data_IF_294579677127
#
_entry.id   IF_294579677127
#
_cell.length_a   1.000
_cell.length_b   1.000
_cell.length_c   1.000
_cell.angle_alpha   90.00
_cell.angle_beta   90.00
_cell.angle_gamma   90.00
#
_symmetry.space_group_name_H-M   'P 1'
#
loop_
_entity.id
_entity.type
_entity.pdbx_description
1 polymer ?
#
# COMPACT_ATOMS: atom_id res chain seq x y z
N UNK A 1 32.22 10.75 18.37
CA UNK A 1 31.64 9.70 19.33
C UNK A 1 30.47 10.17 19.05
N UNK A 2 30.17 8.87 18.45
CA UNK A 2 28.20 8.43 18.16
C UNK A 2 27.38 8.37 19.41
N UNK A 3 27.08 9.63 20.02
CA UNK A 3 25.98 9.48 21.72
C UNK A 3 24.96 8.21 20.83
N UNK A 4 25.01 7.31 21.62
CA UNK A 4 23.95 6.28 21.47
C UNK A 4 22.47 6.73 22.29
N UNK A 5 21.52 6.74 21.55
CA UNK A 5 20.27 6.93 21.84
C UNK A 5 20.09 6.69 22.88
N UNK A 6 19.14 7.74 24.11
CA UNK A 6 19.04 6.89 25.29
C UNK A 6 17.75 6.08 25.33
N UNK A 7 17.92 5.34 26.75
CA UNK A 7 16.98 4.30 26.51
C UNK A 7 15.47 4.57 26.43
N UNK A 8 15.09 5.42 26.82
CA UNK A 8 13.89 6.05 26.31
C UNK A 8 13.38 6.09 25.11
N UNK A 9 14.22 6.77 24.25
CA UNK A 9 14.45 6.79 22.79
C UNK A 9 14.34 5.82 21.75
N UNK A 10 14.69 4.34 22.45
CA UNK A 10 15.13 3.12 21.93
C UNK A 10 14.10 2.40 22.11
N UNK A 11 12.56 2.64 23.32
CA UNK A 11 11.74 2.00 23.50
C UNK A 11 10.60 2.60 22.63
N UNK A 12 10.28 3.94 22.34
CA UNK A 12 9.91 4.75 21.57
C UNK A 12 9.97 4.46 19.91
N UNK A 13 11.32 4.03 19.75
CA UNK A 13 11.59 4.09 18.56
C UNK A 13 11.07 2.23 17.90
N UNK A 14 10.95 1.44 18.91
CA UNK A 14 10.87 0.21 19.05
C UNK A 14 9.13 -0.23 18.93
N UNK A 15 8.44 0.97 19.52
CA UNK A 15 6.90 0.99 19.38
C UNK A 15 6.21 1.43 18.26
N UNK A 16 7.29 2.39 17.61
CA UNK A 16 6.87 2.95 16.23
C UNK A 16 7.36 2.21 15.35
N UNK A 17 8.57 1.32 14.64
CA UNK A 17 8.81 0.24 14.74
C UNK A 17 7.70 -1.06 14.10
N UNK A 18 7.34 -0.98 15.32
CA UNK A 18 6.18 -2.57 15.35
C UNK A 18 4.99 -1.37 15.01
N UNK A 19 4.49 -0.64 15.20
CA UNK A 19 3.29 0.18 15.08
C UNK A 19 3.36 0.26 12.83
N UNK A 20 4.42 0.48 12.65
CA UNK A 20 4.63 0.32 11.48
C UNK A 20 5.10 -0.34 10.75
N UNK A 21 5.27 -1.96 10.97
CA UNK A 21 4.99 -3.10 10.55
C UNK A 21 3.91 -3.12 10.74
N UNK A 22 2.79 -3.22 11.42
CA UNK A 22 1.43 -3.25 11.48
C UNK A 22 0.45 -2.76 10.55
N UNK A 23 1.40 -1.05 9.92
CA UNK A 23 0.64 -0.60 9.39
C UNK A 23 0.92 -1.07 7.76
N UNK A 24 2.31 -1.08 7.57
CA UNK A 24 2.79 -1.96 6.19
C UNK A 24 1.55 -3.05 6.37
N UNK A 25 1.92 -3.67 7.42
CA UNK A 25 0.60 -5.22 7.50
C UNK A 25 -0.79 -5.00 7.04
N UNK A 26 -0.99 -4.12 7.34
CA UNK A 26 -2.56 -3.78 7.00
C UNK A 26 -2.44 -3.32 5.85
N UNK A 27 -1.84 -2.80 4.93
CA UNK A 27 -1.75 -2.25 3.34
C UNK A 27 -1.84 -3.60 2.72
N UNK A 28 -0.74 -4.79 3.28
CA UNK A 28 -0.63 -5.93 2.58
C UNK A 28 -1.57 -7.05 3.16
N UNK A 29 -3.04 -7.02 4.02
CA UNK A 29 -3.98 -7.56 4.63
C UNK A 29 -4.98 -7.51 3.79
N UNK A 30 -4.84 -8.70 2.65
CA UNK A 30 -5.68 -8.62 1.48
C UNK A 30 -7.29 -9.23 2.35
N UNK A 31 -7.83 -8.66 2.26
CA UNK A 31 -9.73 -9.48 2.97
C UNK A 31 -9.96 -10.60 2.00
N UNK A 32 -9.59 -10.66 0.71
CA UNK A 32 -9.64 -12.39 0.46
C UNK A 32 -8.99 -13.21 1.20
N UNK A 33 -7.62 -12.93 1.65
CA UNK A 33 -6.83 -13.55 2.19
C UNK A 33 -6.86 -14.25 3.75
N UNK A 34 -8.05 -13.01 3.88
CA UNK A 34 -8.26 -13.16 5.51
C UNK A 34 -9.57 -13.64 5.50
N UNK A 35 -10.47 -13.81 4.34
CA UNK A 35 -11.77 -14.96 4.29
C UNK A 35 -11.47 -16.18 3.87
N UNK A 36 -10.12 -16.41 3.63
CA UNK A 36 -10.21 -18.05 3.42
C UNK A 36 -9.39 -18.34 4.96
N UNK A 37 -8.38 -17.67 5.43
CA UNK A 37 -8.08 -18.06 6.81
C UNK A 37 -9.43 -18.15 7.69
N UNK A 38 -10.48 -17.72 7.76
CA UNK A 38 -11.46 -17.56 8.42
C UNK A 38 -12.41 -18.82 8.06
N UNK A 39 -12.44 -19.28 6.60
CA UNK A 39 -13.53 -20.07 6.39
C UNK A 39 -12.31 -21.54 6.60
N UNK A 40 -11.18 -21.67 6.57
CA UNK A 40 -9.90 -22.53 6.62
C UNK A 40 -10.32 -23.13 8.31
N UNK A 41 -10.60 -22.07 9.43
CA UNK A 41 -10.38 -22.32 10.79
C UNK A 41 -11.50 -22.74 10.90
N UNK A 42 -12.96 -22.13 10.00
CA UNK A 42 -14.33 -22.63 10.64
C UNK A 42 -14.47 -23.88 9.93
N UNK A 43 -14.25 -24.59 8.69
CA UNK A 43 -13.63 -25.95 8.55
C UNK A 43 -13.25 -27.06 9.34
N UNK A 44 -11.82 -26.09 9.68
CA UNK A 44 -10.90 -27.20 10.33
C UNK A 44 -11.97 -27.76 11.88
N UNK A 45 -12.65 -26.66 12.56
CA UNK A 45 -13.60 -26.68 13.52
C UNK A 45 -14.12 -27.84 13.39
N UNK A 46 -15.40 -27.40 12.56
CA UNK A 46 -16.32 -28.20 12.14
C UNK A 46 -16.07 -29.75 12.18
N UNK A 47 -14.72 -30.12 11.25
CA UNK A 47 -14.35 -31.45 11.14
C UNK A 47 -13.60 -31.84 12.51
N UNK A 48 -13.07 -31.08 13.26
CA UNK A 48 -12.54 -31.68 14.23
C UNK A 48 -13.71 -31.71 15.50
N UNK A 49 -14.45 -31.23 15.60
CA UNK A 49 -16.19 -30.91 16.35
C UNK A 49 -16.94 -32.36 15.94
N UNK A 50 -16.75 -32.76 14.71
CA UNK A 50 -17.54 -33.99 13.88
C UNK A 50 -17.26 -34.85 14.71
N UNK A 51 -16.00 -35.33 15.58
CA UNK A 51 -15.82 -36.75 15.69
C UNK A 51 -16.61 -36.93 17.28
N UNK A 52 -16.80 -35.47 18.25
CA UNK A 52 -17.53 -36.00 19.04
C UNK A 52 -19.10 -35.40 19.48
N UNK A 53 -19.53 -34.62 18.10
CA UNK A 53 -20.84 -33.65 18.32
C UNK A 53 -21.54 -34.24 16.70
N UNK A 54 -22.75 -35.42 16.93
CA UNK A 54 -23.76 -35.43 16.06
C UNK A 54 -23.59 -34.34 15.44
N UNK A 55 -24.54 -33.36 15.56
CA UNK A 55 -24.76 -32.06 14.80
C UNK A 55 -23.90 -31.49 13.74
N UNK A 56 -22.64 -31.34 14.19
CA UNK A 56 -21.54 -31.11 13.65
C UNK A 56 -20.88 -32.10 12.08
N UNK A 57 -21.32 -33.52 12.99
CA UNK A 57 -20.89 -34.23 11.78
C UNK A 57 -22.16 -33.85 10.67
N UNK A 58 -23.38 -34.00 10.93
CA UNK A 58 -24.64 -34.06 9.87
C UNK A 58 -24.29 -32.30 9.03
N UNK A 59 -23.76 -31.21 9.82
CA UNK A 59 -23.54 -29.98 9.30
C UNK A 59 -22.08 -30.42 8.58
N UNK A 60 -21.51 -30.95 8.43
CA UNK A 60 -20.28 -31.59 7.62
C UNK A 60 -20.44 -32.33 6.48
N UNK A 61 -21.50 -33.14 6.73
CA UNK A 61 -21.83 -33.91 5.68
C UNK A 61 -22.78 -33.14 4.65
N UNK A 62 -23.92 -31.79 4.92
CA UNK A 62 -24.32 -31.78 3.80
C UNK A 62 -23.30 -30.44 3.60
N UNK A 63 -22.36 -29.74 4.09
CA UNK A 63 -21.07 -28.82 3.61
C UNK A 63 -20.59 -29.74 2.22
N UNK A 64 -19.60 -31.09 2.76
CA UNK A 64 -19.53 -31.88 1.70
C UNK A 64 -20.02 -32.03 0.47
N UNK A 65 -21.34 -32.77 1.06
CA UNK A 65 -22.29 -33.07 -0.38
C UNK A 65 -22.68 -32.16 -1.45
N UNK A 66 -22.44 -30.87 -0.98
CA UNK A 66 -22.91 -29.74 -1.94
C UNK A 66 -21.81 -29.10 -2.49
N UNK A 67 -20.58 -29.50 -2.09
CA UNK A 67 -19.22 -29.26 -2.97
C UNK A 67 -19.42 -27.41 -2.60
N UNK A 68 -19.41 -27.13 -1.59
CA UNK A 68 -19.08 -25.38 -1.32
C UNK A 68 -18.04 -25.42 -1.36
N UNK A 69 -17.48 -24.00 -1.86
CA UNK A 69 -16.32 -23.22 -1.43
C UNK A 69 -15.59 -23.08 0.05
N UNK A 70 -16.79 -23.39 0.96
CA UNK A 70 -15.99 -23.78 2.35
C UNK A 70 -15.74 -25.26 2.79
N UNK A 71 -16.09 -26.42 1.77
CA UNK A 71 -15.74 -27.14 1.85
C UNK A 71 -14.36 -28.63 0.73
N UNK A 72 -14.57 -26.92 -0.36
CA UNK A 72 -12.98 -27.09 -1.00
C UNK A 72 -11.92 -26.53 -0.77
N UNK A 73 -11.82 -25.34 0.34
CA UNK A 73 -11.36 -24.68 0.88
C UNK A 73 -9.84 -24.89 1.21
N UNK A 74 -9.58 -26.23 1.59
CA UNK A 74 -8.54 -26.97 2.20
C UNK A 74 -7.54 -27.34 0.62
N UNK A 75 -8.30 -27.62 -0.15
CA UNK A 75 -7.74 -28.26 -1.42
C UNK A 75 -7.24 -27.17 -2.26
N UNK A 76 -7.81 -25.61 -2.23
CA UNK A 76 -7.71 -24.58 -3.12
C UNK A 76 -6.55 -23.77 -2.42
N UNK A 77 -6.68 -23.89 -0.67
CA UNK A 77 -5.45 -23.14 -0.03
C UNK A 77 -4.26 -24.50 -1.09
N UNK A 78 -4.34 -25.95 -0.87
CA UNK A 78 -3.53 -26.43 -0.99
C UNK A 78 -2.45 -26.13 -2.53
N UNK A 79 -3.36 -26.02 -3.17
CA UNK A 79 -2.79 -25.44 -4.62
C UNK A 79 -2.80 -24.17 -4.93
N UNK A 80 -3.04 -23.64 -4.40
CA UNK A 80 -2.93 -21.98 -4.89
C UNK A 80 -1.47 -21.66 -3.82
N UNK A 81 -1.33 -22.01 -2.74
CA UNK A 81 0.05 -22.07 -1.92
C UNK A 81 1.12 -22.86 -1.70
N UNK A 82 0.81 -24.29 -2.71
CA UNK A 82 1.70 -25.83 -3.20
C UNK A 82 2.15 -26.16 -1.93
N UNK A 83 1.20 -26.37 -0.87
CA UNK A 83 1.61 -26.76 0.53
C UNK A 83 1.16 -28.03 0.17
N UNK A 84 2.18 -29.21 0.75
CA UNK A 84 2.22 -30.51 0.70
C UNK A 84 1.48 -31.06 1.57
N UNK A 85 1.43 -30.58 2.93
CA UNK A 85 1.42 -31.13 4.30
C UNK A 85 0.25 -30.25 4.99
N UNK A 86 -1.05 -30.34 4.70
CA UNK A 86 -2.15 -29.41 5.05
C UNK A 86 -2.99 -29.71 6.54
N UNK A 87 -2.06 -30.86 7.19
CA UNK A 87 -2.47 -31.69 8.36
C UNK A 87 -2.34 -30.67 9.58
N UNK A 88 -1.01 -29.89 9.01
CA UNK A 88 -0.01 -29.45 10.36
C UNK A 88 0.00 -28.13 10.35
N UNK A 89 -0.76 -27.48 9.00
CA UNK A 89 -1.49 -26.13 9.11
C UNK A 89 -1.77 -25.51 10.00
N UNK A 90 -1.33 -24.66 10.52
CA UNK A 90 -1.71 -23.67 11.83
C UNK A 90 -1.97 -22.51 11.08
N UNK A 91 -2.92 -21.22 11.20
CA UNK A 91 -3.61 -20.62 10.46
C UNK A 91 -2.18 -19.45 10.92
N UNK A 92 -1.23 -18.99 11.67
CA UNK A 92 0.21 -18.12 11.77
C UNK A 92 0.59 -18.78 10.49
N UNK A 93 0.59 -20.28 10.63
CA UNK A 93 1.60 -20.51 9.23
C UNK A 93 0.67 -20.21 8.10
N UNK A 94 -0.30 -20.17 8.01
CA UNK A 94 -0.70 -19.72 6.83
C UNK A 94 -0.93 -18.09 6.37
N UNK A 95 -0.74 -17.68 7.56
CA UNK A 95 -1.10 -16.18 7.51
C UNK A 95 0.91 -15.43 6.82
N UNK A 96 1.91 -16.27 7.61
CA UNK A 96 3.11 -16.13 7.21
C UNK A 96 3.08 -16.61 5.49
N UNK A 97 2.35 -17.71 5.01
CA UNK A 97 2.66 -18.32 3.57
C UNK A 97 1.68 -17.35 2.91
N UNK A 98 0.33 -16.81 2.94
CA UNK A 98 -0.34 -15.51 2.25
C UNK A 98 0.73 -14.43 2.11
N UNK A 99 1.66 -13.97 3.46
CA UNK A 99 1.89 -12.89 3.29
C UNK A 99 3.38 -13.08 2.52
N UNK A 100 4.44 -13.91 2.47
CA UNK A 100 5.20 -14.49 1.24
C UNK A 100 4.71 -14.18 -0.01
N UNK A 101 3.69 -14.83 -0.40
CA UNK A 101 3.18 -15.36 -1.76
C UNK A 101 2.70 -13.91 -2.17
N UNK A 102 2.06 -12.64 -1.59
CA UNK A 102 1.80 -11.81 -1.71
C UNK A 102 3.18 -10.85 -2.00
N UNK A 103 3.86 -10.79 -1.18
CA UNK A 103 5.39 -10.30 -1.74
C UNK A 103 6.00 -10.45 -2.66
N UNK A 104 5.90 -11.65 -3.26
CA UNK A 104 6.37 -12.37 -4.54
C UNK A 104 5.32 -11.77 -5.64
N UNK A 105 4.24 -11.81 -5.87
CA UNK A 105 3.21 -10.84 -6.51
C UNK A 105 3.31 -9.96 -6.52
N UNK A 106 3.71 -8.96 -5.33
CA UNK A 106 3.78 -7.57 -5.19
C UNK A 106 5.10 -6.82 -6.36
N UNK A 107 6.48 -7.73 -5.85
CA UNK A 107 7.85 -7.93 -6.39
C UNK A 107 7.44 -8.19 -7.98
N UNK A 108 6.76 -8.61 -8.51
CA UNK A 108 6.68 -9.05 -9.82
C UNK A 108 5.87 -7.77 -10.68
N UNK A 109 5.12 -6.89 -9.67
CA UNK A 109 4.64 -5.43 -10.28
C UNK A 109 5.63 -4.24 -10.44
N UNK A 110 5.93 -4.45 -11.63
CA UNK A 110 7.37 -2.72 -11.96
C UNK A 110 6.82 -1.58 -11.39
N UNK A 111 5.77 -1.26 -10.96
CA UNK A 111 5.80 -0.07 -10.10
C UNK A 111 5.37 -0.16 -8.93
N UNK A 112 5.22 -1.04 -8.25
CA UNK A 112 4.94 -1.67 -6.67
C UNK A 112 6.21 -2.01 -6.24
N UNK A 113 6.84 -3.15 -7.20
CA UNK A 113 8.59 -3.15 -6.42
C UNK A 113 9.04 -2.35 -6.07
N UNK A 114 8.85 -0.44 -6.57
CA UNK A 114 9.51 0.50 -6.83
C UNK A 114 9.81 0.68 -5.10
N UNK A 115 8.84 0.57 -4.52
CA UNK A 115 8.56 1.18 -3.15
C UNK A 115 9.28 0.28 -2.20
N UNK A 116 9.39 -1.54 -2.31
CA UNK A 116 9.88 -2.12 -1.89
C UNK A 116 11.54 -2.81 -2.15
N UNK A 117 11.99 -1.65 -3.11
CA UNK A 117 12.90 -1.66 -3.03
C UNK A 117 13.85 -0.64 -2.86
N UNK A 118 13.16 0.18 -2.14
CA UNK A 118 13.54 1.11 -1.71
C UNK A 118 13.24 1.13 -0.19
N UNK A 119 12.50 0.64 0.41
CA UNK A 119 12.40 -0.23 1.65
C UNK A 119 13.51 -0.82 2.60
N UNK A 120 14.81 -1.44 1.71
CA UNK A 120 15.76 -2.27 1.45
C UNK A 120 17.03 -0.69 1.92
N UNK A 121 16.77 0.38 1.68
CA UNK A 121 17.32 1.35 1.58
C UNK A 121 17.55 1.90 2.88
N UNK A 122 19.09 2.15 3.69
CA UNK A 122 19.17 2.46 5.11
C UNK A 122 19.01 3.90 4.86
N UNK A 123 19.11 4.79 3.90
CA UNK A 123 18.78 6.07 4.33
C UNK A 123 16.99 6.34 4.16
N UNK A 124 16.54 5.51 4.16
CA UNK A 124 15.04 5.69 3.63
C UNK A 124 14.37 5.73 5.05
N UNK A 125 13.86 6.83 5.32
CA UNK A 125 12.68 6.44 6.71
C UNK A 125 11.40 6.01 6.64
N UNK A 126 11.09 5.11 6.59
CA UNK A 126 9.54 4.66 6.29
C UNK A 126 8.65 5.13 7.06
N UNK A 127 9.03 5.43 8.36
CA UNK A 127 8.13 5.94 9.50
C UNK A 127 7.58 7.10 9.13
N UNK A 128 8.82 8.20 8.55
CA UNK A 128 8.20 9.41 7.90
C UNK A 128 7.34 9.34 6.42
N UNK A 129 8.05 9.00 6.11
CA UNK A 129 7.83 8.16 4.61
C UNK A 129 6.01 8.03 4.68
N UNK A 130 5.16 7.31 5.47
CA UNK A 130 4.04 6.81 5.66
C UNK A 130 2.64 7.66 6.56
N UNK A 131 3.84 8.52 7.22
CA UNK A 131 2.97 9.74 7.29
C UNK A 131 1.92 10.60 6.87
N UNK A 132 2.13 10.57 5.62
CA UNK A 132 1.16 10.68 5.03
C UNK A 132 -0.31 10.03 4.71
N UNK A 133 0.14 8.39 4.79
CA UNK A 133 -0.90 7.69 5.27
C UNK A 133 -1.92 7.74 6.08
N UNK A 134 -1.48 8.47 7.03
CA UNK A 134 -2.63 8.86 8.33
C UNK A 134 -2.95 9.94 8.45
N UNK A 135 -2.51 10.96 7.77
CA UNK A 135 -2.44 12.47 7.94
C UNK A 135 -2.92 12.96 6.65
N UNK A 136 -3.58 12.01 5.86
CA UNK A 136 -3.64 12.37 4.33
C UNK A 136 -4.73 13.39 4.11
N UNK A 137 -4.51 14.40 3.43
CA UNK A 137 -5.22 15.24 2.95
C UNK A 137 -6.51 14.80 2.16
N UNK A 138 -6.89 14.02 2.59
CA UNK A 138 -8.56 13.40 1.50
C UNK A 138 -9.19 13.76 2.38
N UNK A 139 -10.85 14.15 1.83
CA UNK A 139 -11.67 14.31 2.52
C UNK A 139 -12.33 13.07 2.84
N UNK A 140 -13.03 12.94 3.88
CA UNK A 140 -13.72 11.16 4.10
C UNK A 140 -15.00 11.08 2.85
N UNK A 141 -15.42 12.82 2.15
CA UNK A 141 -16.35 12.41 0.73
C UNK A 141 -15.98 12.11 -0.19
N UNK A 142 -14.58 12.46 -0.45
CA UNK A 142 -12.85 12.13 -1.27
C UNK A 142 -12.63 10.69 -1.37
N UNK A 143 -12.61 10.27 -0.20
CA UNK A 143 -11.89 9.05 0.31
C UNK A 143 -13.25 8.30 -0.27
N UNK A 144 -14.78 7.99 0.23
CA UNK A 144 -15.74 7.45 0.04
C UNK A 144 -16.41 7.27 -1.73
N UNK A 145 -15.82 8.47 -2.18
CA UNK A 145 -16.11 8.45 -3.62
C UNK A 145 -15.28 7.65 -4.45
N UNK A 146 -14.29 7.59 -4.05
CA UNK A 146 -12.98 6.63 -4.37
C UNK A 146 -12.92 5.43 -4.09
N UNK A 147 -13.49 4.97 -3.11
CA UNK A 147 -14.05 3.63 -2.47
C UNK A 147 -15.52 3.37 -3.53
N UNK A 148 -16.37 4.01 -3.47
CA UNK A 148 -17.74 3.66 -4.79
C UNK A 148 -17.06 3.21 -5.94
N UNK A 149 -15.83 4.52 -6.88
CA UNK A 149 -15.53 4.42 -7.73
C UNK A 149 -14.66 2.52 -8.33
N UNK A 150 -13.87 2.70 -7.32
CA UNK A 150 -12.71 1.44 -7.52
C UNK A 150 -14.21 -0.22 -7.01
N UNK A 151 -15.12 0.08 -6.32
CA UNK A 151 -16.11 -0.64 -5.96
C UNK A 151 -16.68 -1.26 -7.80
N UNK A 152 -17.25 0.24 -8.02
CA UNK A 152 -17.91 0.33 -9.89
C UNK A 152 -17.19 -0.48 -10.57
N UNK A 153 -15.71 -0.16 -10.38
CA UNK A 153 -14.80 -0.55 -11.58
C UNK A 153 -14.04 -1.61 -11.88
N UNK A 154 -14.95 -2.62 -10.86
CA UNK A 154 -14.89 -3.89 -11.07
C UNK A 154 -15.49 -4.49 -12.16
N UNK A 155 -16.22 -3.96 -12.92
CA UNK A 155 -17.40 -3.80 -14.22
C UNK A 155 -16.76 -2.75 -14.76
N UNK A 156 -15.36 -2.98 -15.55
CA UNK A 156 -14.79 -1.60 -16.75
C UNK A 156 -14.77 -2.82 -17.91
N UNK A 157 -16.10 -3.01 -18.47
CA UNK A 157 -16.00 -3.13 -20.45
C UNK A 157 -14.98 -3.80 -20.96
N UNK A 158 -15.57 -4.57 -21.45
CA UNK A 158 -14.68 -6.08 -22.43
C UNK A 158 -14.01 -5.38 -23.55
N UNK A 159 -12.63 -5.17 -23.03
CA UNK A 159 -11.31 -5.90 -23.73
C UNK A 159 -10.83 -4.92 -24.49
N UNK A 160 -11.34 -4.21 -25.10
CA UNK A 160 -11.35 -3.38 -26.69
C UNK A 160 -10.35 -1.75 -26.59
N UNK A 161 -10.22 -1.59 -25.61
CA UNK A 161 -9.73 -0.08 -25.62
C UNK A 161 -8.43 0.01 -25.16
N UNK A 162 -7.49 0.71 -25.73
CA UNK A 162 -6.33 0.39 -25.04
C UNK A 162 -6.20 1.81 -24.32
N UNK A 163 -5.24 1.64 -23.09
CA UNK A 163 -5.39 2.81 -22.16
C UNK A 163 -4.99 4.21 -23.10
N UNK A 164 -5.41 5.23 -22.85
CA UNK A 164 -5.41 6.36 -23.16
C UNK A 164 -4.02 7.58 -22.88
N UNK A 165 -3.56 6.87 -21.79
CA UNK A 165 -2.06 7.38 -21.78
C UNK A 165 -0.67 6.69 -22.12
N UNK A 166 -0.73 5.66 -21.98
CA UNK A 166 0.36 4.70 -22.51
C UNK A 166 -0.24 4.38 -24.47
N UNK A 167 -1.25 4.15 -24.79
CA UNK A 167 -1.51 3.28 -26.08
C UNK A 167 -1.07 1.90 -25.79
N UNK A 168 -0.50 1.22 -25.07
CA UNK A 168 0.18 0.17 -24.91
C UNK A 168 -0.46 -1.46 -24.41
N UNK A 169 -1.07 -0.78 -23.23
CA UNK A 169 -2.01 -1.98 -22.77
C UNK A 169 -3.08 -1.49 -22.68
N UNK A 170 -4.34 -2.98 -22.47
CA UNK A 170 -5.35 -2.29 -22.16
C UNK A 170 -6.10 -1.86 -21.19
N UNK A 171 -6.87 -1.11 -21.16
CA UNK A 171 -7.60 0.02 -20.58
C UNK A 171 -8.20 -0.92 -19.14
N UNK A 172 -7.59 -1.38 -18.48
CA UNK A 172 -7.70 -2.12 -17.06
C UNK A 172 -7.66 -0.99 -16.07
N UNK A 173 -8.60 -1.68 -14.59
CA UNK A 173 -8.40 -1.08 -13.45
C UNK A 173 -7.10 -0.91 -13.23
N UNK A 174 -6.55 -2.89 -13.23
CA UNK A 174 -5.28 -3.29 -12.56
C UNK A 174 -4.09 -2.29 -13.83
N UNK A 175 -4.37 -2.30 -14.63
CA UNK A 175 -3.28 -1.35 -15.55
C UNK A 175 -3.28 0.13 -15.05
N UNK A 176 -4.49 0.59 -15.10
CA UNK A 176 -4.30 2.26 -14.64
C UNK A 176 -3.59 2.26 -13.22
N UNK A 177 -4.32 1.58 -12.67
CA UNK A 177 -3.88 2.04 -10.80
C UNK A 177 -2.75 1.66 -11.00
N UNK A 178 -1.91 0.29 -11.51
CA UNK A 178 -0.48 -0.17 -10.77
C UNK A 178 0.11 -0.70 -11.64
N UNK A 179 0.17 -0.33 -13.19
CA UNK A 179 1.31 -0.47 -14.70
C UNK A 179 1.26 0.61 -15.26
N UNK A 180 0.49 1.73 -15.58
CA UNK A 180 0.29 2.94 -16.61
C UNK A 180 1.45 3.92 -15.87
N UNK A 181 2.61 4.05 -16.16
CA UNK A 181 3.91 4.84 -16.11
C UNK A 181 3.66 5.94 -16.26
N UNK A 182 3.04 6.21 -17.54
CA UNK A 182 2.30 7.98 -18.10
C UNK A 182 1.77 8.48 -17.30
N UNK A 183 1.00 8.19 -16.51
CA UNK A 183 -0.63 8.45 -15.73
C UNK A 183 0.24 8.73 -14.57
N UNK A 184 1.16 7.32 -13.82
CA UNK A 184 1.82 7.76 -12.31
C UNK A 184 2.72 9.37 -12.68
N UNK A 185 3.07 9.39 -13.46
CA UNK A 185 4.29 10.79 -13.77
C UNK A 185 3.04 11.58 -14.14
N UNK A 186 2.31 12.02 -14.82
CA UNK A 186 1.65 13.19 -14.41
C UNK A 186 0.89 13.34 -13.27
N UNK A 187 0.31 12.02 -12.68
CA UNK A 187 0.01 12.13 -11.46
C UNK A 187 0.85 12.44 -10.16
N UNK A 188 2.05 12.30 -9.92
CA UNK A 188 3.05 12.36 -9.59
C UNK A 188 3.59 13.82 -9.91
N UNK A 189 3.95 14.52 -10.64
CA UNK A 189 4.22 15.78 -11.22
C UNK A 189 3.32 16.63 -10.48
N UNK A 190 1.85 16.45 -10.74
CA UNK A 190 0.63 17.13 -10.52
C UNK A 190 1.18 17.40 -8.78
N UNK A 191 1.14 15.78 -7.88
CA UNK A 191 1.44 16.36 -6.63
C UNK A 191 2.35 16.78 -5.85
N UNK A 192 3.77 17.07 -6.74
CA UNK A 192 4.81 17.55 -6.59
C UNK A 192 4.74 19.03 -6.49
N UNK A 193 3.87 19.30 -7.37
CA UNK A 193 3.66 20.93 -7.84
C UNK A 193 2.58 21.69 -6.81
N UNK A 194 2.03 20.63 -6.06
CA UNK A 194 1.08 20.91 -5.46
C UNK A 194 1.63 21.36 -3.85
N UNK A 195 2.50 20.46 -3.64
CA UNK A 195 3.20 20.22 -2.46
C UNK A 195 4.17 21.65 -2.38
N UNK A 196 4.64 21.99 -3.90
CA UNK A 196 5.72 23.15 -3.78
C UNK A 196 5.11 24.45 -3.51
N UNK A 197 3.95 23.85 -4.28
CA UNK A 197 2.61 25.22 -3.98
C UNK A 197 2.74 25.76 -2.26
N UNK A 198 2.18 24.66 -1.54
CA UNK A 198 2.02 24.92 -0.27
C UNK A 198 3.22 25.69 0.51
N UNK A 199 4.32 24.90 0.39
CA UNK A 199 5.98 24.95 0.93
C UNK A 199 6.00 26.49 0.49
N UNK A 200 6.23 27.00 -0.73
CA UNK A 200 6.07 28.09 -1.12
C UNK A 200 5.68 29.51 -0.64
N UNK A 201 4.17 29.41 -0.53
CA UNK A 201 2.74 30.30 -0.22
C UNK A 201 3.08 30.36 2.08
N UNK A 202 3.65 28.68 2.22
CA UNK A 202 4.07 29.11 3.74
C UNK A 202 5.42 30.12 4.00
N UNK A 203 6.25 29.70 2.95
CA UNK A 203 7.41 30.70 3.38
C UNK A 203 7.14 32.31 2.85
N UNK A 204 6.15 32.37 1.80
CA UNK A 204 5.78 33.92 1.14
C UNK A 204 5.26 34.57 2.21
N UNK A 205 4.66 33.58 3.39
CA UNK A 205 3.75 34.41 4.53
C UNK A 205 4.84 34.11 5.47
N UNK A 206 5.88 33.45 5.97
CA UNK A 206 6.68 33.71 7.18
C UNK A 206 7.37 34.95 6.64
N UNK A 207 8.01 35.24 5.63
CA UNK A 207 9.00 36.43 5.16
C UNK A 207 8.10 37.67 4.64
N UNK A 208 6.55 37.25 5.23
CA UNK A 208 5.67 38.81 5.09
C UNK A 208 6.09 39.40 3.09
N UNK A 209 6.17 38.55 2.32
CA UNK A 209 6.28 39.12 0.91
C UNK A 209 4.81 38.92 -0.01
N UNK A 210 3.75 38.00 1.00
CA UNK A 210 2.68 38.05 0.30
C UNK A 210 1.69 37.23 1.28
N UNK A 211 0.77 37.99 1.83
CA UNK A 211 -0.27 37.98 2.52
C UNK A 211 -1.55 37.41 2.08
N UNK A 212 -1.57 36.53 1.39
CA UNK A 212 -2.58 35.39 0.23
C UNK A 212 -3.12 33.82 1.57
N UNK A 213 -4.25 34.06 2.30
CA UNK A 213 -4.48 32.91 2.93
C UNK A 213 -4.91 31.68 2.10
N UNK A 214 -5.63 32.26 1.04
CA UNK A 214 -5.80 30.80 -0.13
C UNK A 214 -5.00 30.10 -0.69
N UNK A 215 -5.07 29.06 -0.88
CA UNK A 215 -4.09 28.37 -1.60
C UNK A 215 -4.42 28.41 -3.29
N UNK A 216 -5.58 28.12 -3.53
CA UNK A 216 -6.45 28.04 -4.70
C UNK A 216 -6.07 29.07 -5.45
N UNK A 217 -5.51 30.21 -5.15
CA UNK A 217 -5.39 31.31 -6.04
C UNK A 217 -3.53 31.78 -6.30
N UNK A 218 -3.12 31.19 -5.30
CA UNK A 218 -1.75 31.37 -5.36
C UNK A 218 -1.24 30.73 -6.22
N UNK A 219 0.12 31.44 -7.06
CA UNK A 219 1.02 31.23 -8.09
C UNK A 219 2.46 31.03 -7.72
N UNK A 220 2.75 29.71 -8.27
CA UNK A 220 4.48 29.49 -7.64
C UNK A 220 4.98 30.20 -8.86
N UNK A 221 5.81 31.12 -8.35
CA UNK A 221 6.79 32.24 -8.92
C UNK A 221 8.50 31.38 -8.57
N UNK A 222 9.23 31.40 -9.91
CA UNK A 222 10.54 31.47 -9.50
C UNK A 222 11.42 31.77 -9.03
N UNK A 223 11.11 33.34 -8.96
CA UNK A 223 11.84 34.17 -8.10
C UNK A 223 10.77 35.32 -7.04
N UNK A 224 10.57 34.97 -5.48
CA UNK A 224 9.58 35.80 -4.52
C UNK A 224 10.61 36.71 -4.18
N UNK A 225 10.64 37.96 -4.05
CA UNK A 225 11.50 39.07 -3.77
C UNK A 225 13.11 38.11 -4.33
N UNK A 226 14.35 39.13 -3.23
CA UNK A 226 15.22 38.18 -3.94
C UNK A 226 15.83 37.44 -2.58
N UNK A 227 14.77 36.48 -2.25
CA UNK A 227 15.20 35.65 -1.26
C UNK A 227 14.67 33.99 -1.35
N UNK A 228 13.48 33.88 -1.69
CA UNK A 228 12.56 32.73 -2.36
C UNK A 228 12.99 32.21 -3.56
N UNK A 229 13.98 31.29 -4.15
CA UNK A 229 13.93 30.70 -5.33
C UNK A 229 13.44 29.14 -5.17
N UNK A 230 12.38 28.87 -6.64
CA UNK A 230 12.21 28.27 -6.71
C UNK A 230 12.47 27.25 -8.69
N UNK A 231 12.91 26.08 -8.50
CA UNK A 231 13.18 25.32 -9.73
C UNK A 231 14.31 26.16 -10.22
N UNK A 232 15.09 26.59 -9.40
CA UNK A 232 16.73 27.24 -10.21
C UNK A 232 18.01 26.36 -9.75
N UNK A 233 18.66 26.39 -10.71
CA UNK A 233 19.94 25.69 -10.70
C UNK A 233 20.81 26.11 -10.03
N UNK A 234 21.17 25.38 -8.22
CA UNK A 234 22.25 25.93 -7.98
C UNK A 234 23.43 25.39 -8.19
N UNK A 235 24.44 26.03 -8.97
CA UNK A 235 25.51 25.52 -9.55
C UNK A 235 26.42 25.20 -8.03
N UNK A 236 26.35 24.48 -7.29
CA UNK A 236 27.67 23.83 -6.03
C UNK A 236 29.13 23.46 -6.52
N UNK A 237 30.05 24.56 -5.79
CA UNK A 237 31.30 23.79 -6.56
C UNK A 237 31.69 22.61 -5.61
N UNK A 238 31.49 21.48 -6.27
CA UNK A 238 32.10 20.01 -5.27
C UNK A 238 32.57 19.44 -6.13
N UNK A 239 33.91 20.23 -5.96
CA UNK A 239 35.62 19.12 -6.09
C UNK A 239 35.47 17.90 -5.35
N UNK A 240 34.63 17.00 -5.53
CA UNK A 240 34.89 15.57 -5.45
C UNK A 240 36.54 14.95 -5.42
N UNK A 241 37.62 15.43 -4.31
CA UNK A 241 38.97 14.91 -4.16
C UNK A 241 38.83 13.44 -3.99
N UNK A 242 38.70 12.73 -5.01
CA UNK A 242 39.01 11.18 -5.09
C UNK A 242 40.24 11.09 -4.07
N UNK A 243 39.68 10.19 -2.82
CA UNK A 243 40.72 9.40 -2.08
C UNK A 243 40.37 8.54 -2.25
#
# INVERSE_FOLDING_TARGET
MTQKPKPEMREILTRHKEQLRETLSLLIECVSNKSKRILFQIYHDLKHKADYCLRREGILRVVNSKKTHMATIVEFISRKYNIENINELTITKLDKIQHEYLMRQIETKPLHSILFQYLKDTEVNVNESAGWLVHGNNSARTEGMCCSLQDRNLFFDNGENKCNHCNSAKKTVDHLATRCGRMLNSSYLRRHNEVVKCLHLHLCRQYGIRKMKKLKTHSVQSVVANEIRVDTTISTDTAVSKQ
#
